data_IF_983668767317
#
_entry.id   IF_983668767317
#
_cell.length_a   1.000
_cell.length_b   1.000
_cell.length_c   1.000
_cell.angle_alpha   90.00
_cell.angle_beta   90.00
_cell.angle_gamma   90.00
#
_symmetry.space_group_name_H-M   'P 1'
#
loop_
_entity.id
_entity.type
_entity.pdbx_description
1 polymer ?
#
# COMPACT_ATOMS: atom_id res chain seq x y z
N UNK A 1 -56.31 -17.59 28.77
CA UNK A 1 -55.61 -16.31 27.06
C UNK A 1 -55.47 -15.05 27.87
N UNK A 2 -54.77 -14.76 27.66
CA UNK A 2 -54.04 -13.08 27.96
C UNK A 2 -52.74 -12.60 29.05
N UNK A 3 -51.57 -12.96 28.96
CA UNK A 3 -50.88 -12.29 29.28
C UNK A 3 -50.12 -11.35 30.32
N UNK A 4 -49.34 -11.50 31.32
CA UNK A 4 -48.47 -10.92 31.85
C UNK A 4 -47.70 -10.17 31.23
N UNK A 5 -47.50 -8.79 31.51
CA UNK A 5 -46.62 -7.61 31.31
C UNK A 5 -45.59 -7.15 32.17
N UNK A 6 -44.61 -7.10 32.39
CA UNK A 6 -43.66 -6.56 33.51
C UNK A 6 -43.58 -5.05 33.12
N UNK A 7 -42.84 -4.54 34.12
CA UNK A 7 -42.42 -3.23 34.36
C UNK A 7 -41.46 -3.03 33.55
N UNK A 8 -41.81 -1.84 32.76
CA UNK A 8 -40.44 -0.71 32.08
C UNK A 8 -40.36 0.68 32.31
N UNK A 9 -39.35 1.50 32.48
CA UNK A 9 -39.74 3.16 32.59
C UNK A 9 -39.71 3.45 31.27
N UNK A 10 -40.15 4.79 31.38
CA UNK A 10 -40.86 5.89 30.21
C UNK A 10 -39.16 6.38 30.04
N UNK A 11 -38.55 6.00 28.64
CA UNK A 11 -37.89 6.95 28.03
C UNK A 11 -38.12 8.15 27.41
N UNK A 12 -38.52 8.99 27.68
CA UNK A 12 -38.24 10.12 26.97
C UNK A 12 -36.71 10.61 26.40
N UNK A 13 -37.42 10.24 25.12
CA UNK A 13 -36.36 10.85 24.01
C UNK A 13 -36.18 12.03 23.88
N UNK A 14 -35.73 13.37 24.62
CA UNK A 14 -35.82 14.67 23.93
C UNK A 14 -35.58 15.00 22.51
N UNK A 15 -36.61 14.54 21.50
CA UNK A 15 -36.30 15.17 20.47
C UNK A 15 -36.07 16.80 20.04
N UNK A 16 -34.70 16.83 19.98
CA UNK A 16 -34.04 17.78 19.54
C UNK A 16 -34.36 18.59 18.13
N UNK A 17 -35.25 19.94 17.72
CA UNK A 17 -35.50 19.80 16.52
C UNK A 17 -34.45 20.71 15.44
N UNK A 18 -33.09 20.08 15.06
CA UNK A 18 -31.91 20.66 14.65
C UNK A 18 -31.10 19.77 14.03
N UNK A 19 -31.05 19.06 13.77
CA UNK A 19 -30.21 18.09 12.92
C UNK A 19 -30.76 17.67 11.70
N UNK A 20 -30.58 18.44 10.90
CA UNK A 20 -31.15 17.91 9.06
C UNK A 20 -29.86 17.08 8.98
N UNK A 21 -30.61 16.07 8.90
CA UNK A 21 -29.53 14.47 8.49
C UNK A 21 -28.69 14.77 7.13
N UNK A 22 -27.38 15.24 7.51
CA UNK A 22 -26.44 15.49 6.39
C UNK A 22 -26.31 13.77 6.08
N UNK A 23 -26.90 13.50 4.90
CA UNK A 23 -27.12 12.26 4.54
C UNK A 23 -24.98 11.87 4.10
N UNK A 24 -24.41 11.99 4.41
CA UNK A 24 -22.78 11.15 4.56
C UNK A 24 -22.86 10.43 3.46
N UNK A 25 -22.87 10.58 2.12
CA UNK A 25 -22.46 10.14 0.63
C UNK A 25 -21.05 9.56 1.14
N UNK A 26 -20.96 8.29 1.45
CA UNK A 26 -19.67 7.61 1.17
C UNK A 26 -19.49 7.67 -0.24
N UNK A 27 -18.34 8.32 -0.49
CA UNK A 27 -17.78 8.27 -1.84
C UNK A 27 -16.91 6.25 -1.57
N UNK A 28 -17.58 5.50 -2.03
CA UNK A 28 -16.76 4.63 -2.02
C UNK A 28 -16.13 4.35 -3.97
N UNK A 29 -15.08 5.21 -3.99
CA UNK A 29 -14.32 4.82 -5.05
C UNK A 29 -14.05 3.83 -5.44
N UNK A 30 -14.23 2.50 -6.25
CA UNK A 30 -14.08 1.93 -6.98
C UNK A 30 -13.16 1.61 -6.97
N UNK A 31 -11.59 1.67 -6.93
CA UNK A 31 -10.55 1.85 -7.87
C UNK A 31 -10.12 0.84 -8.96
N UNK A 32 -10.25 0.54 -9.85
CA UNK A 32 -10.01 -0.79 -11.01
C UNK A 32 -8.36 -0.31 -10.93
N UNK A 33 -8.16 -1.93 -10.82
CA UNK A 33 -6.64 -2.22 -10.98
C UNK A 33 -6.29 -2.97 -12.34
N UNK A 34 -5.08 -3.14 -12.72
CA UNK A 34 -4.87 -3.91 -13.81
C UNK A 34 -4.21 -2.86 -14.87
N UNK A 35 -4.74 -1.81 -15.63
CA UNK A 35 -4.00 -1.02 -16.65
C UNK A 35 -2.60 -0.55 -15.95
N UNK A 36 -1.53 -1.24 -16.70
CA UNK A 36 0.08 -0.56 -16.48
C UNK A 36 0.52 0.07 -17.69
N UNK A 37 1.17 1.32 -18.10
CA UNK A 37 1.43 1.69 -18.68
C UNK A 37 2.94 1.01 -18.79
N UNK A 38 3.37 1.05 -20.26
CA UNK A 38 4.78 0.53 -20.52
C UNK A 38 5.80 1.55 -19.76
N UNK A 39 5.83 2.32 -19.27
CA UNK A 39 6.44 3.52 -18.85
C UNK A 39 6.95 2.85 -17.07
N UNK A 40 5.65 2.35 -16.74
CA UNK A 40 5.21 2.25 -15.24
C UNK A 40 6.15 0.87 -14.97
N UNK A 41 6.44 -0.08 -16.53
CA UNK A 41 7.19 -1.32 -16.07
C UNK A 41 8.70 -1.31 -15.15
N UNK A 42 9.00 -1.59 -14.10
CA UNK A 42 10.03 -2.26 -13.65
C UNK A 42 11.27 -3.15 -14.54
N UNK A 43 10.51 -4.30 -15.13
CA UNK A 43 11.32 -4.88 -15.72
C UNK A 43 11.33 -4.99 -17.13
N UNK A 44 11.49 -3.65 -17.57
CA UNK A 44 11.50 -3.41 -19.59
C UNK A 44 12.52 -4.34 -20.65
N UNK A 45 13.26 -4.84 -20.10
CA UNK A 45 13.67 -5.92 -21.29
C UNK A 45 13.43 -7.53 -21.12
N UNK A 46 12.47 -7.59 -20.44
CA UNK A 46 11.90 -9.01 -19.67
C UNK A 46 11.75 -10.31 -21.54
N UNK A 47 11.83 -9.65 -22.21
CA UNK A 47 11.77 -10.43 -23.73
C UNK A 47 13.12 -10.95 -24.76
N UNK A 48 13.96 -10.09 -23.81
CA UNK A 48 15.26 -9.86 -24.44
C UNK A 48 15.18 -9.69 -25.65
N UNK A 49 14.68 -8.41 -26.23
CA UNK A 49 14.69 -7.34 -27.45
C UNK A 49 15.92 -6.41 -27.56
N UNK A 50 16.07 -6.46 -26.23
CA UNK A 50 17.27 -4.97 -26.38
C UNK A 50 18.49 -5.81 -25.87
N UNK A 51 19.80 -5.20 -25.65
CA UNK A 51 21.24 -5.57 -25.43
C UNK A 51 21.18 -5.82 -23.69
N UNK A 52 21.03 -7.30 -23.04
CA UNK A 52 21.07 -7.89 -21.55
C UNK A 52 22.85 -7.54 -20.85
N UNK A 53 23.27 -6.78 -22.34
CA UNK A 53 24.66 -6.52 -21.25
C UNK A 53 24.88 -5.57 -20.73
N UNK A 54 26.32 -4.96 -20.09
CA UNK A 54 25.98 -3.57 -18.88
C UNK A 54 25.56 -2.43 -20.06
N UNK A 55 25.97 -2.45 -21.33
CA UNK A 55 25.43 -0.89 -22.10
C UNK A 55 24.25 -1.36 -22.40
N UNK A 56 23.81 -2.10 -22.68
CA UNK A 56 22.16 -1.88 -22.80
C UNK A 56 21.31 -1.82 -21.56
N UNK A 57 22.24 -1.98 -20.15
CA UNK A 57 21.53 -2.09 -19.45
C UNK A 57 21.42 -0.58 -19.09
N UNK A 58 22.55 -0.01 -18.61
CA UNK A 58 22.68 1.49 -18.52
C UNK A 58 21.74 2.43 -19.37
N UNK A 59 21.43 1.72 -20.62
CA UNK A 59 20.77 2.50 -21.61
C UNK A 59 19.46 2.81 -21.24
N UNK A 60 18.92 1.70 -19.95
CA UNK A 60 17.11 1.62 -19.69
C UNK A 60 17.11 2.26 -18.19
N UNK A 61 18.68 2.58 -17.96
CA UNK A 61 18.52 3.29 -16.24
C UNK A 61 19.02 2.65 -15.46
N UNK A 62 19.64 1.16 -15.65
CA UNK A 62 20.24 0.42 -14.94
C UNK A 62 21.24 0.77 -14.42
N UNK A 63 22.09 0.49 -13.19
CA UNK A 63 22.94 1.28 -12.56
C UNK A 63 22.73 3.04 -12.22
N UNK A 64 21.86 3.87 -13.02
CA UNK A 64 21.93 4.85 -12.49
C UNK A 64 21.56 5.57 -11.14
N UNK A 65 22.93 6.10 -10.58
CA UNK A 65 22.84 6.94 -9.17
C UNK A 65 22.93 5.87 -7.88
N UNK A 66 23.32 4.63 -8.67
CA UNK A 66 23.69 3.54 -7.23
C UNK A 66 24.64 3.96 -6.41
N UNK A 67 25.64 4.90 -6.81
CA UNK A 67 26.29 5.72 -5.99
C UNK A 67 25.72 6.55 -4.94
N UNK A 68 24.82 7.06 -5.43
CA UNK A 68 24.26 8.17 -4.47
C UNK A 68 23.24 7.79 -3.36
N UNK A 69 22.47 6.16 -4.14
CA UNK A 69 21.69 5.60 -2.82
C UNK A 69 22.41 5.28 -2.05
N UNK A 70 23.83 4.50 -2.71
CA UNK A 70 24.56 3.57 -1.39
C UNK A 70 25.06 4.69 0.06
N UNK A 71 25.36 6.00 -0.58
CA UNK A 71 26.07 6.93 -0.01
C UNK A 71 24.52 7.79 1.43
N UNK A 72 23.15 7.19 0.73
CA UNK A 72 22.53 7.68 1.55
C UNK A 72 21.87 6.79 3.05
N UNK A 73 22.77 5.77 3.01
CA UNK A 73 23.09 4.59 4.12
C UNK A 73 22.17 3.49 4.29
N UNK A 74 21.86 2.76 4.68
CA UNK A 74 20.81 1.18 5.32
C UNK A 74 19.60 1.87 5.68
N UNK A 75 20.03 2.80 6.56
CA UNK A 75 18.16 2.92 7.59
C UNK A 75 17.30 3.63 6.05
N UNK A 76 18.16 4.64 5.37
CA UNK A 76 17.49 5.52 4.67
C UNK A 76 16.78 4.55 3.19
N UNK A 77 17.44 3.55 3.22
CA UNK A 77 17.18 2.31 1.94
C UNK A 77 15.90 1.70 2.66
N UNK A 78 16.37 1.00 3.94
CA UNK A 78 15.40 0.38 4.71
C UNK A 78 13.79 1.01 4.92
N UNK A 79 14.10 2.36 4.84
CA UNK A 79 12.75 3.33 4.94
C UNK A 79 11.85 3.00 4.26
N UNK A 80 12.59 3.64 3.15
CA UNK A 80 12.08 3.54 1.32
C UNK A 80 11.04 2.49 1.15
N UNK A 81 11.44 0.98 1.09
CA UNK A 81 11.11 -0.13 0.66
C UNK A 81 9.99 -0.23 1.61
N UNK A 82 9.96 -0.13 3.33
CA UNK A 82 8.95 -0.10 3.80
C UNK A 82 7.57 0.84 3.45
N UNK A 83 8.12 2.34 3.14
CA UNK A 83 7.23 2.92 2.60
C UNK A 83 6.27 2.08 1.13
N UNK A 84 7.37 1.74 0.49
CA UNK A 84 6.90 1.35 -0.45
C UNK A 84 6.08 0.35 -0.84
N UNK A 85 5.80 -0.53 0.41
CA UNK A 85 4.59 -1.17 0.73
C UNK A 85 5.39 -3.10 0.13
N UNK A 86 6.43 -2.78 -0.13
CA UNK A 86 6.87 -3.99 -0.98
C UNK A 86 6.78 -5.13 -0.45
N UNK A 87 6.14 -6.32 -0.79
CA UNK A 87 6.02 -7.73 -0.39
C UNK A 87 6.92 -9.15 -0.72
N UNK A 88 7.07 -9.73 -0.16
CA UNK A 88 8.10 -10.69 -1.16
C UNK A 88 7.60 -11.53 -2.03
N UNK A 89 8.20 -11.72 -3.12
CA UNK A 89 7.79 -12.28 -4.56
C UNK A 89 8.27 -13.99 -4.79
N UNK A 90 8.01 -14.24 -3.47
CA UNK A 90 8.25 -15.55 -3.21
C UNK A 90 7.31 -16.84 -3.10
N UNK A 91 6.34 -15.91 -2.70
CA UNK A 91 4.65 -17.17 -2.76
C UNK A 91 4.40 -16.23 -1.19
N UNK A 92 5.37 -16.43 -0.18
CA UNK A 92 4.89 -16.30 1.42
C UNK A 92 4.28 -14.77 1.33
N UNK A 93 4.82 -13.60 0.61
CA UNK A 93 3.87 -12.39 0.75
C UNK A 93 4.12 -11.51 1.97
N UNK A 94 5.60 -12.18 2.87
CA UNK A 94 6.47 -11.45 3.81
C UNK A 94 6.58 -10.00 3.65
N UNK A 95 6.38 -8.60 4.14
CA UNK A 95 6.97 -7.20 4.07
C UNK A 95 8.37 -7.39 3.92
N UNK A 96 8.51 -6.55 2.57
CA UNK A 96 10.37 -6.94 2.18
C UNK A 96 11.16 -6.00 2.64
N UNK A 97 10.71 -4.52 3.97
CA UNK A 97 11.16 -3.63 4.10
C UNK A 97 11.60 -4.60 5.60
N UNK A 98 10.57 -5.09 6.24
CA UNK A 98 10.58 -5.58 7.50
C UNK A 98 11.91 -6.58 7.62
N UNK A 99 11.50 -7.47 6.95
CA UNK A 99 12.75 -9.05 6.68
C UNK A 99 13.99 -8.21 6.42
N UNK A 100 14.33 -7.52 6.01
CA UNK A 100 15.86 -6.80 5.76
C UNK A 100 15.86 -5.90 7.12
N UNK A 101 15.14 -5.55 8.20
CA UNK A 101 15.41 -4.94 9.24
C UNK A 101 16.07 -5.51 10.18
N UNK A 102 15.92 -7.36 9.96
CA UNK A 102 15.92 -7.91 10.77
C UNK A 102 17.91 -8.07 11.13
N UNK A 103 18.30 -7.66 10.01
CA UNK A 103 19.86 -7.82 10.23
C UNK A 103 20.11 -6.44 10.67
N UNK A 104 19.79 -5.73 11.17
CA UNK A 104 20.26 -4.49 11.95
C UNK A 104 20.29 -4.67 13.43
N UNK A 105 21.39 -5.89 13.63
CA UNK A 105 21.34 -5.78 14.65
C UNK A 105 22.23 -5.17 16.05
N UNK A 106 21.34 -4.87 16.91
CA UNK A 106 22.58 -3.48 17.82
C UNK A 106 24.14 -4.34 17.97
#
# INVERSE_FOLDING_TARGET
MAAIARITPTLKTVLNPGISSVLVRRHSSTKVYGPLADEDRIFTNLYGRHEWRLKGAMARGDWYKTKEILNKGVDWILGEIKTSGLRGRGGAGFPTGMKWGFMNKP
#
